data_IF_780851656560
#
_entry.id   IF_780851656560
#
_cell.length_a   1.000
_cell.length_b   1.000
_cell.length_c   1.000
_cell.angle_alpha   90.00
_cell.angle_beta   90.00
_cell.angle_gamma   90.00
#
_symmetry.space_group_name_H-M   'P 1'
#
loop_
_entity.id
_entity.type
_entity.pdbx_description
1 polymer ?
#
# COMPACT_ATOMS: atom_id res chain seq x y z
N UNK A 1 -18.90 38.12 53.92
CA UNK A 1 -18.82 37.14 53.22
C UNK A 1 -17.48 36.40 54.19
N UNK A 2 -17.44 35.22 55.07
CA UNK A 2 -16.39 34.92 55.89
C UNK A 2 -15.01 34.55 54.99
N UNK A 3 -14.01 35.09 55.83
CA UNK A 3 -12.54 34.88 54.93
C UNK A 3 -12.39 33.45 54.73
N UNK A 4 -12.75 32.16 55.56
CA UNK A 4 -12.68 30.85 54.69
C UNK A 4 -13.80 30.95 53.67
N UNK A 5 -14.81 30.86 53.71
CA UNK A 5 -15.65 31.03 52.03
C UNK A 5 -15.15 31.42 50.83
N UNK A 6 -14.13 32.77 51.16
CA UNK A 6 -13.81 33.06 50.24
C UNK A 6 -12.32 32.32 49.50
N UNK A 7 -11.84 31.33 50.77
CA UNK A 7 -10.68 30.80 50.22
C UNK A 7 -11.42 29.22 49.29
N UNK A 8 -12.32 28.99 50.08
CA UNK A 8 -12.97 27.92 49.92
C UNK A 8 -13.29 27.75 47.82
N UNK A 9 -13.96 28.80 47.74
CA UNK A 9 -14.23 29.64 46.76
C UNK A 9 -13.46 29.81 45.44
N UNK A 10 -12.03 30.07 45.90
CA UNK A 10 -10.76 30.33 45.32
C UNK A 10 -10.08 28.50 45.52
N UNK A 11 -9.93 27.82 46.31
CA UNK A 11 -9.61 26.68 45.83
C UNK A 11 -10.31 26.22 45.06
N UNK A 12 -12.04 25.86 44.98
CA UNK A 12 -12.54 25.16 43.90
C UNK A 12 -12.37 25.68 42.53
N UNK A 13 -12.41 26.70 42.29
CA UNK A 13 -11.97 28.11 40.30
C UNK A 13 -10.33 27.28 40.82
N UNK A 14 -9.46 26.92 41.70
CA UNK A 14 -8.02 26.89 40.93
C UNK A 14 -8.15 25.18 40.51
N UNK A 15 -9.09 24.00 41.03
CA UNK A 15 -9.49 22.54 41.33
C UNK A 15 -9.77 22.94 39.81
N UNK A 16 -10.69 23.84 39.39
CA UNK A 16 -11.49 23.17 38.45
C UNK A 16 -11.02 23.92 36.97
N UNK A 17 -9.61 25.01 37.40
CA UNK A 17 -9.14 25.70 36.34
C UNK A 17 -8.27 25.01 35.50
N UNK A 18 -7.27 24.06 37.21
CA UNK A 18 -6.42 22.99 36.77
C UNK A 18 -6.68 21.75 35.97
N UNK A 19 -8.23 21.15 36.61
CA UNK A 19 -8.65 19.79 35.66
C UNK A 19 -9.03 20.44 34.35
N UNK A 20 -9.07 21.33 33.90
CA UNK A 20 -9.87 22.27 32.65
C UNK A 20 -8.58 22.19 31.61
N UNK A 21 -7.64 22.87 32.25
CA UNK A 21 -5.89 23.12 31.92
C UNK A 21 -5.52 21.41 31.58
N UNK A 22 -5.53 20.45 32.77
CA UNK A 22 -4.81 19.13 32.06
C UNK A 22 -5.70 18.50 31.28
N UNK A 23 -6.83 18.72 31.45
CA UNK A 23 -8.03 17.68 30.31
C UNK A 23 -7.97 18.34 28.60
N UNK A 24 -7.28 20.08 28.79
CA UNK A 24 -6.87 20.66 27.11
C UNK A 24 -5.56 19.99 27.12
N UNK A 25 -4.53 19.88 27.57
CA UNK A 25 -3.30 19.45 27.28
C UNK A 25 -3.34 17.73 27.12
N UNK A 26 -3.89 16.99 28.11
CA UNK A 26 -3.95 15.66 27.37
C UNK A 26 -4.88 15.52 25.59
N UNK A 27 -5.84 16.23 25.70
CA UNK A 27 -6.53 16.57 24.43
C UNK A 27 -5.53 16.88 23.09
N UNK A 28 -4.58 18.17 23.71
CA UNK A 28 -4.02 18.60 22.91
C UNK A 28 -2.67 17.52 22.32
N UNK A 29 -2.28 17.19 23.37
CA UNK A 29 -1.07 15.46 22.97
C UNK A 29 -1.66 14.51 22.61
N UNK A 30 -2.68 14.14 22.35
CA UNK A 30 -3.56 12.91 21.82
C UNK A 30 -3.73 13.32 20.38
N UNK A 31 -4.24 14.39 20.14
CA UNK A 31 -4.16 15.31 18.64
C UNK A 31 -3.29 15.23 17.78
N UNK A 32 -1.73 15.77 19.19
CA UNK A 32 -0.71 15.84 17.76
C UNK A 32 0.40 14.19 17.69
N UNK A 33 0.25 13.13 18.77
CA UNK A 33 -0.22 11.97 18.72
C UNK A 33 -0.23 11.41 17.44
N UNK A 34 -1.71 11.53 17.19
CA UNK A 34 -2.58 11.54 16.52
C UNK A 34 -2.02 11.80 15.25
N UNK A 35 -1.70 12.99 14.80
CA UNK A 35 -1.22 13.72 13.93
C UNK A 35 0.37 13.33 13.31
N UNK A 36 1.06 13.15 14.41
CA UNK A 36 2.33 12.87 13.66
C UNK A 36 2.52 11.36 13.17
N UNK A 37 1.45 10.25 14.16
CA UNK A 37 0.90 8.65 13.65
C UNK A 37 0.47 8.81 12.42
N UNK A 38 -0.40 9.48 11.83
CA UNK A 38 -0.81 9.99 10.62
C UNK A 38 -0.02 10.00 9.42
N UNK A 39 1.54 10.82 9.41
CA UNK A 39 1.87 11.70 8.89
C UNK A 39 3.00 10.76 8.66
N UNK A 40 3.72 9.66 9.39
CA UNK A 40 4.57 8.38 9.51
C UNK A 40 4.27 7.46 8.72
N UNK A 41 3.08 6.92 8.93
CA UNK A 41 2.13 6.08 8.21
C UNK A 41 1.92 6.73 6.54
N UNK A 42 1.77 7.45 6.77
CA UNK A 42 1.03 8.12 4.81
C UNK A 42 2.70 8.41 4.48
N UNK A 43 3.46 8.64 4.96
CA UNK A 43 4.71 9.03 4.69
C UNK A 43 5.50 8.23 4.10
N UNK A 44 5.26 6.42 4.72
CA UNK A 44 5.82 5.18 4.39
C UNK A 44 4.93 4.62 2.98
N UNK A 45 3.81 5.38 2.61
CA UNK A 45 3.16 5.09 1.39
C UNK A 45 3.94 5.87 0.33
N UNK A 46 3.80 7.15 0.90
CA UNK A 46 4.56 7.96 -0.56
C UNK A 46 5.79 8.04 -0.47
N UNK A 47 6.50 7.09 0.05
CA UNK A 47 8.40 7.26 0.01
C UNK A 47 8.48 5.96 -0.59
N UNK A 48 7.16 5.11 -0.68
CA UNK A 48 7.62 3.35 -0.98
C UNK A 48 7.89 3.36 -2.57
N UNK A 49 9.59 2.67 -2.60
CA UNK A 49 10.11 2.18 -4.08
C UNK A 49 9.19 1.25 -4.70
N UNK A 50 8.21 0.30 -3.94
CA UNK A 50 7.74 -1.04 -4.49
C UNK A 50 6.37 -0.05 -5.14
N UNK A 51 5.56 0.92 -4.42
CA UNK A 51 4.40 0.81 -4.92
C UNK A 51 4.35 1.75 -6.32
N UNK A 52 5.48 2.74 -6.51
CA UNK A 52 5.71 3.49 -7.22
C UNK A 52 6.35 2.55 -8.85
N UNK A 53 7.12 1.53 -8.25
CA UNK A 53 7.80 0.81 -9.30
C UNK A 53 6.51 -0.65 -9.36
N UNK A 54 6.22 -0.95 -8.72
CA UNK A 54 5.59 -2.24 -8.99
C UNK A 54 4.09 -2.44 -8.88
N UNK A 55 3.62 -1.11 -8.50
CA UNK A 55 2.39 -1.34 -8.87
C UNK A 55 1.17 -0.38 -9.60
N UNK A 56 0.56 0.02 -10.14
CA UNK A 56 -0.77 0.81 -10.52
C UNK A 56 -1.49 1.29 -9.45
N UNK A 57 -1.18 1.15 -8.20
CA UNK A 57 -1.92 1.79 -6.86
C UNK A 57 -1.70 2.96 -6.34
N UNK A 58 -2.14 4.13 -6.24
CA UNK A 58 -1.78 5.65 -5.68
C UNK A 58 -1.05 5.13 -4.55
N UNK A 59 -0.02 6.15 -3.98
CA UNK A 59 0.30 5.86 -2.68
C UNK A 59 -1.39 6.21 -1.50
N UNK A 60 -1.84 7.44 -2.41
CA UNK A 60 -2.74 7.69 -1.35
C UNK A 60 -4.04 6.43 -0.83
N UNK A 61 -4.25 5.81 -2.19
CA UNK A 61 -5.65 4.56 -2.44
C UNK A 61 -5.00 3.80 -1.48
N UNK A 62 -3.53 3.31 -1.05
CA UNK A 62 -2.96 2.49 -0.63
C UNK A 62 -2.74 2.83 0.52
N UNK A 63 -2.53 3.54 0.82
CA UNK A 63 -2.95 4.13 2.50
C UNK A 63 -4.23 4.11 2.95
N UNK A 64 -4.98 4.26 1.93
CA UNK A 64 -6.55 3.98 2.68
C UNK A 64 -6.94 2.81 2.47
N UNK A 65 -6.63 1.94 1.70
CA UNK A 65 -6.74 0.64 1.89
C UNK A 65 -5.95 -0.46 3.41
N UNK A 66 -4.30 -0.15 3.14
CA UNK A 66 -3.63 -0.72 3.91
C UNK A 66 -2.80 -0.12 5.35
N UNK A 67 -3.30 1.08 5.01
CA UNK A 67 -2.71 2.69 6.62
C UNK A 67 -3.37 1.39 7.73
N UNK A 68 -4.38 1.52 7.69
CA UNK A 68 -4.73 0.54 9.54
C UNK A 68 -3.98 -0.71 9.66
N UNK A 69 -3.27 -1.23 9.11
CA UNK A 69 -2.41 -2.42 9.32
C UNK A 69 -0.83 -2.24 9.92
N UNK A 70 -0.43 -0.56 9.94
CA UNK A 70 0.66 0.01 10.74
C UNK A 70 0.34 0.39 11.52
N UNK A 71 1.06 0.38 12.71
CA UNK A 71 1.16 1.23 13.55
C UNK A 71 2.19 1.65 14.14
N UNK A 72 2.11 2.90 15.16
CA UNK A 72 3.16 3.67 15.63
C UNK A 72 3.89 2.89 16.72
N UNK A 73 4.88 2.74 16.95
CA UNK A 73 5.59 2.01 17.70
C UNK A 73 6.91 3.19 18.55
N UNK A 74 6.70 3.47 19.81
CA UNK A 74 8.15 3.61 20.35
C UNK A 74 8.76 2.64 20.76
N UNK A 75 10.46 3.19 20.36
CA UNK A 75 11.29 2.32 20.87
C UNK A 75 12.87 2.87 21.27
N UNK A 76 13.23 2.65 22.37
CA UNK A 76 14.27 3.81 22.54
C UNK A 76 14.37 4.85 22.15
N UNK A 77 12.57 6.11 22.60
CA UNK A 77 12.63 7.46 22.56
C UNK A 77 12.74 7.72 21.15
N UNK A 78 12.52 6.63 19.72
CA UNK A 78 12.34 6.73 18.50
C UNK A 78 11.26 5.89 18.30
N UNK A 79 10.44 6.89 16.94
CA UNK A 79 9.04 5.77 16.70
C UNK A 79 9.26 5.25 15.44
N UNK A 80 8.47 4.14 15.03
CA UNK A 80 8.45 2.97 14.52
C UNK A 80 7.44 2.85 13.64
N UNK A 81 7.48 2.46 12.56
CA UNK A 81 6.16 1.93 12.11
C UNK A 81 6.24 0.01 12.15
N UNK A 82 5.59 -0.10 12.48
CA UNK A 82 5.49 -1.75 13.15
C UNK A 82 3.84 -1.74 12.25
N UNK A 83 4.60 -3.08 11.35
CA UNK A 83 3.42 -3.55 10.12
C UNK A 83 2.99 -4.73 10.58
N UNK A 84 1.62 -4.64 10.29
CA UNK A 84 0.85 -6.57 10.74
C UNK A 84 0.18 -6.65 9.17
N UNK A 85 0.28 -7.84 9.80
CA UNK A 85 -0.72 -8.70 8.54
C UNK A 85 -2.10 -8.67 8.15
N UNK A 86 -3.04 -9.70 7.58
CA UNK A 86 -4.15 -9.30 7.66
C UNK A 86 -4.71 -10.55 8.60
N UNK A 87 -4.18 -10.86 9.63
CA UNK A 87 -4.23 -11.88 10.57
C UNK A 87 -3.91 -11.07 12.47
N UNK A 88 -3.48 -10.01 11.84
CA UNK A 88 -2.83 -8.80 12.84
C UNK A 88 -1.54 -9.49 13.34
N UNK A 89 -0.34 -10.17 12.90
CA UNK A 89 0.08 -10.81 13.40
C UNK A 89 1.47 -9.70 12.83
N UNK A 90 2.67 -9.22 13.45
CA UNK A 90 3.21 -8.68 13.03
C UNK A 90 4.28 -9.65 11.98
N UNK A 91 4.71 -8.26 11.07
CA UNK A 91 5.77 -8.60 9.66
C UNK A 91 6.79 -8.19 10.30
N UNK A 92 8.00 -9.72 9.93
CA UNK A 92 9.41 -9.74 10.46
C UNK A 92 9.93 -9.29 8.68
N UNK A 93 11.53 -8.58 8.65
CA UNK A 93 12.03 -8.75 7.30
C UNK A 93 12.05 -10.27 7.41
N UNK A 94 12.33 -10.15 6.10
CA UNK A 94 12.94 -11.10 5.09
C UNK A 94 14.47 -11.28 5.18
N UNK A 95 15.01 -9.81 5.42
CA UNK A 95 16.41 -9.88 5.12
C UNK A 95 17.21 -10.32 6.16
N UNK A 96 16.67 -10.09 7.94
CA UNK A 96 16.79 -9.98 9.29
C UNK A 96 15.42 -10.40 9.97
N UNK A 97 16.06 -11.85 9.93
CA UNK A 97 15.04 -12.36 10.76
C UNK A 97 15.29 -12.32 12.49
N UNK A 98 13.75 -11.72 12.60
CA UNK A 98 13.69 -11.53 14.47
C UNK A 98 13.32 -10.12 14.59
N UNK A 99 13.91 -9.40 13.40
CA UNK A 99 13.58 -7.26 13.10
C UNK A 99 12.23 -7.29 12.40
N UNK A 100 11.46 -6.28 12.65
CA UNK A 100 10.31 -5.71 11.82
C UNK A 100 11.04 -5.37 10.84
N UNK A 101 9.51 -6.04 9.75
CA UNK A 101 10.09 -5.40 8.41
C UNK A 101 9.94 -3.87 8.29
N UNK A 102 10.88 -3.31 7.29
CA UNK A 102 10.66 -1.98 6.34
C UNK A 102 9.45 -1.67 6.07
N UNK A 103 9.28 -0.38 6.02
CA UNK A 103 7.88 -0.18 5.29
C UNK A 103 7.88 -0.87 4.11
N UNK A 104 8.74 -0.96 2.75
CA UNK A 104 8.68 -1.50 1.52
C UNK A 104 8.55 -2.53 1.80
N UNK A 105 8.81 -3.26 2.65
CA UNK A 105 9.11 -5.36 2.44
C UNK A 105 7.20 -5.39 3.35
N UNK A 106 7.49 -4.49 4.27
CA UNK A 106 5.56 -4.86 4.53
C UNK A 106 4.52 -4.54 3.36
N UNK A 107 4.91 -3.25 3.60
CA UNK A 107 4.34 -2.77 1.58
C UNK A 107 3.69 -4.06 0.59
N UNK A 108 4.97 -4.42 0.64
CA UNK A 108 5.03 -5.90 -0.20
C UNK A 108 4.50 -7.00 -0.15
N UNK A 109 4.39 -7.64 1.49
CA UNK A 109 3.95 -8.26 1.73
C UNK A 109 2.31 -8.33 1.77
N UNK A 110 1.90 -6.78 1.92
CA UNK A 110 0.65 -6.57 2.34
C UNK A 110 -0.17 -6.65 0.56
N UNK A 111 0.20 -6.24 -0.14
CA UNK A 111 -0.31 -6.06 -1.53
C UNK A 111 0.21 -7.64 -2.07
N UNK A 112 1.42 -8.28 -1.82
CA UNK A 112 1.11 -9.70 -1.93
C UNK A 112 0.27 -10.71 -1.12
N UNK A 113 -0.11 -10.49 -0.89
CA UNK A 113 -1.34 -11.63 -0.08
C UNK A 113 -2.66 -10.83 -0.05
N UNK A 114 -2.91 -9.58 -0.98
CA UNK A 114 -3.91 -9.08 -0.97
C UNK A 114 -4.72 -9.95 -2.05
N UNK A 115 -6.61 -10.59 -1.85
CA UNK A 115 -6.77 -11.47 -2.86
C UNK A 115 -7.24 -10.88 -4.59
N UNK A 116 -6.79 -9.38 -4.51
CA UNK A 116 -7.21 -8.85 -6.18
C UNK A 116 -6.11 -7.85 -6.50
N UNK A 117 -4.84 -8.83 -6.12
CA UNK A 117 -3.37 -8.13 -6.05
C UNK A 117 -3.16 -8.23 -7.47
N UNK A 118 -3.73 -8.92 -8.24
CA UNK A 118 -3.06 -9.05 -10.15
C UNK A 118 -3.63 -7.93 -11.00
N UNK A 119 -5.01 -7.04 -10.05
CA UNK A 119 -5.11 -5.98 -10.42
C UNK A 119 -4.59 -4.45 -9.80
N UNK A 120 -3.58 -4.96 -9.20
CA UNK A 120 -2.49 -3.77 -8.37
C UNK A 120 -1.30 -3.46 -9.01
N UNK A 121 -0.80 -5.04 -9.06
CA UNK A 121 0.42 -5.34 -9.21
C UNK A 121 0.31 -4.48 -10.98
N UNK A 122 1.71 -3.74 -11.44
CA UNK A 122 1.64 -4.07 -12.61
C UNK A 122 2.32 -4.82 -13.36
N UNK A 123 1.48 -5.21 -14.77
CA UNK A 123 2.65 -6.33 -15.65
C UNK A 123 3.71 -6.26 -15.99
N UNK A 124 4.37 -7.42 -15.25
CA UNK A 124 5.58 -7.61 -15.58
C UNK A 124 6.00 -6.63 -17.12
N UNK A 125 6.88 -5.91 -16.90
CA UNK A 125 7.66 -5.68 -18.04
C UNK A 125 8.23 -6.48 -18.99
N UNK A 126 7.56 -7.68 -19.75
CA UNK A 126 7.74 -8.39 -20.26
C UNK A 126 7.66 -8.36 -22.08
N UNK A 127 8.62 -7.56 -22.54
CA UNK A 127 9.32 -6.88 -23.95
C UNK A 127 8.12 -7.90 -24.70
N UNK A 128 7.75 -6.80 -25.72
CA UNK A 128 6.35 -6.52 -26.57
C UNK A 128 6.29 -7.96 -26.98
N UNK A 129 5.16 -8.47 -26.53
CA UNK A 129 4.57 -9.48 -27.17
C UNK A 129 2.99 -9.12 -27.09
N UNK A 130 2.60 -8.81 -28.11
CA UNK A 130 0.92 -8.58 -28.15
C UNK A 130 0.04 -10.16 -27.46
N UNK A 131 -0.51 -9.58 -26.26
CA UNK A 131 -1.40 -10.94 -26.24
C UNK A 131 -2.46 -9.73 -25.98
N UNK A 132 -3.51 -9.20 -26.76
CA UNK A 132 -4.81 -8.86 -26.82
C UNK A 132 -5.32 -9.82 -25.99
N UNK A 133 -6.53 -9.13 -25.29
CA UNK A 133 -7.26 -9.46 -23.82
C UNK A 133 -8.29 -10.36 -24.67
N UNK A 134 -7.92 -12.04 -24.07
CA UNK A 134 -9.68 -12.91 -23.75
C UNK A 134 -10.92 -11.44 -24.01
N UNK A 135 -11.30 -11.97 -24.74
CA UNK A 135 -12.85 -10.98 -24.69
C UNK A 135 -13.83 -11.51 -25.83
N UNK A 136 -14.43 -12.51 -26.19
CA UNK A 136 -15.62 -12.32 -27.19
C UNK A 136 -15.41 -13.19 -28.77
N UNK A 137 -15.64 -14.24 -28.54
CA UNK A 137 -15.95 -14.80 -30.00
C UNK A 137 -15.62 -14.37 -31.27
N UNK A 138 -14.89 -15.33 -32.06
CA UNK A 138 -15.12 -14.89 -33.49
C UNK A 138 -13.38 -14.44 -34.02
N UNK A 139 -12.22 -14.50 -33.52
CA UNK A 139 -11.58 -13.66 -34.31
C UNK A 139 -10.80 -14.50 -34.54
N UNK A 140 -10.09 -15.10 -35.81
CA UNK A 140 -9.38 -15.92 -36.63
C UNK A 140 -7.94 -14.93 -35.93
N UNK A 141 -6.91 -16.16 -35.80
CA UNK A 141 -5.73 -16.23 -35.62
C UNK A 141 -4.85 -15.22 -36.58
N UNK A 142 -4.14 -14.23 -36.53
CA UNK A 142 -3.44 -13.26 -37.44
C UNK A 142 -1.62 -13.61 -37.39
N UNK A 143 -1.31 -12.89 -38.25
CA UNK A 143 0.00 -12.98 -37.96
C UNK A 143 0.70 -11.58 -39.50
N UNK A 144 1.69 -11.04 -38.77
CA UNK A 144 1.88 -9.88 -39.50
C UNK A 144 2.83 -10.31 -40.81
N UNK A 145 2.12 -9.72 -42.00
CA UNK A 145 3.15 -10.20 -42.99
C UNK A 145 4.48 -10.20 -43.20
N UNK A 146 5.27 -9.16 -42.26
CA UNK A 146 6.52 -9.23 -42.40
C UNK A 146 7.15 -10.59 -41.35
N UNK A 147 6.48 -10.91 -40.65
CA UNK A 147 6.83 -11.99 -39.51
C UNK A 147 6.39 -13.16 -39.94
N UNK A 148 5.78 -13.19 -40.60
CA UNK A 148 5.21 -14.82 -42.01
C UNK A 148 6.33 -14.71 -42.73
N UNK A 149 6.95 -13.95 -43.48
CA UNK A 149 7.40 -14.06 -44.36
C UNK A 149 9.19 -14.97 -44.01
N UNK A 150 9.31 -14.11 -42.79
CA UNK A 150 10.40 -14.76 -42.17
C UNK A 150 10.79 -16.24 -41.86
N UNK A 151 9.53 -16.98 -41.94
CA UNK A 151 9.28 -18.57 -41.61
C UNK A 151 9.65 -19.43 -42.25
N UNK A 152 10.49 -20.59 -42.38
CA UNK A 152 10.17 -21.34 -43.56
C UNK A 152 8.98 -21.93 -44.34
N UNK A 153 9.12 -22.54 -44.83
CA UNK A 153 7.82 -22.79 -46.27
C UNK A 153 7.25 -24.11 -45.40
N UNK A 154 7.73 -24.32 -44.73
CA UNK A 154 6.79 -25.84 -43.86
C UNK A 154 5.57 -25.35 -42.64
N UNK A 155 6.49 -24.21 -42.27
CA UNK A 155 5.95 -23.99 -41.35
C UNK A 155 4.85 -22.57 -41.60
N UNK A 156 5.37 -21.94 -42.83
CA UNK A 156 4.19 -21.22 -43.58
C UNK A 156 2.62 -22.09 -43.96
N UNK A 157 2.96 -23.34 -44.40
CA UNK A 157 1.83 -24.11 -44.82
C UNK A 157 1.42 -24.59 -43.35
N UNK A 158 1.82 -25.16 -42.53
CA UNK A 158 1.54 -25.50 -41.47
C UNK A 158 0.50 -24.53 -40.49
N UNK A 159 1.04 -23.20 -40.47
CA UNK A 159 0.04 -22.24 -40.14
C UNK A 159 -0.88 -21.52 -40.28
N UNK A 160 -1.22 -21.61 -41.72
CA UNK A 160 -2.22 -21.55 -42.45
C UNK A 160 -3.37 -22.95 -42.78
N UNK A 161 -2.89 -23.68 -43.00
CA UNK A 161 -3.58 -24.89 -43.34
C UNK A 161 -4.33 -25.92 -41.68
N UNK A 162 -3.00 -25.85 -41.30
CA UNK A 162 -3.84 -26.64 -39.92
C UNK A 162 -4.00 -25.48 -38.26
N UNK A 163 -3.20 -24.33 -38.52
CA UNK A 163 -3.92 -23.83 -37.75
C UNK A 163 -4.79 -22.48 -37.75
N UNK A 164 -4.82 -22.35 -39.02
CA UNK A 164 -6.01 -21.16 -39.15
C UNK A 164 -5.46 -19.78 -39.05
N UNK A 165 -4.45 -19.16 -39.36
CA UNK A 165 -3.99 -18.10 -38.98
C UNK A 165 -4.32 -17.28 -40.59
N UNK A 166 -4.53 -15.85 -40.18
CA UNK A 166 -4.73 -14.78 -41.28
C UNK A 166 -3.70 -14.48 -41.68
N UNK A 167 -2.95 -13.80 -42.45
CA UNK A 167 -2.07 -13.10 -42.61
C UNK A 167 -2.35 -11.49 -43.17
N UNK A 168 -1.96 -10.45 -41.91
CA UNK A 168 -2.27 -9.41 -42.53
C UNK A 168 -1.25 -8.52 -42.29
N UNK A 169 -1.49 -7.13 -43.22
CA UNK A 169 -0.71 -6.53 -43.77
C UNK A 169 -0.11 -5.60 -42.57
#
# INVERSE_FOLDING_TARGET
KSIAQSFEAKISDLQKANETATAESAARLKSKDDSIRNLMVRGAFDRSSYLRDATVLPPDLAYQSFGKYCEVSEENGQLRNVWKDFNGQPIFSRANPGTPASDDEAIETLIGAYPMKDRILKAPDGGSGTNGGTGGNGGGKTISRSDFEKLDPARKMQMVTKDGFTVTD
#
